data_IF_126346979321
#
_entry.id   IF_126346979321
#
_cell.length_a   1.000
_cell.length_b   1.000
_cell.length_c   1.000
_cell.angle_alpha   90.00
_cell.angle_beta   90.00
_cell.angle_gamma   90.00
#
_symmetry.space_group_name_H-M   'P 1'
#
loop_
_entity.id
_entity.type
_entity.pdbx_description
1 polymer ?
#
# COMPACT_ATOMS: atom_id res chain seq x y z
N UNK A 1 11.91 43.22 -50.73
CA UNK A 1 11.77 43.56 -49.00
C UNK A 1 10.36 43.28 -48.61
N UNK A 2 9.37 43.91 -49.10
CA UNK A 2 8.06 44.03 -48.87
C UNK A 2 6.90 42.55 -48.31
N UNK A 3 7.65 41.82 -48.99
CA UNK A 3 6.68 40.13 -48.74
C UNK A 3 7.36 39.34 -47.93
N UNK A 4 8.71 39.82 -47.23
CA UNK A 4 8.92 38.71 -46.06
C UNK A 4 8.66 39.43 -44.56
N UNK A 5 8.35 40.71 -44.87
CA UNK A 5 7.56 41.48 -43.70
C UNK A 5 6.15 40.89 -43.40
N UNK A 6 5.11 40.84 -44.68
CA UNK A 6 4.19 40.37 -44.57
C UNK A 6 3.66 38.84 -44.21
N UNK A 7 4.55 38.39 -44.45
CA UNK A 7 4.24 36.65 -43.90
C UNK A 7 4.98 36.84 -42.58
N UNK A 8 5.92 37.36 -41.60
CA UNK A 8 6.30 37.19 -40.45
C UNK A 8 5.17 37.40 -40.12
N UNK A 9 4.42 38.79 -40.26
CA UNK A 9 3.29 39.29 -39.02
C UNK A 9 2.15 38.32 -39.17
N UNK A 10 2.25 37.86 -40.42
CA UNK A 10 1.01 36.46 -40.58
C UNK A 10 1.25 34.99 -39.50
N UNK A 11 2.83 34.69 -39.31
CA UNK A 11 2.85 33.73 -38.69
C UNK A 11 2.53 34.38 -36.88
N UNK A 12 3.29 35.12 -36.62
CA UNK A 12 2.74 36.04 -35.53
C UNK A 12 1.61 36.39 -34.86
N UNK A 13 0.67 36.93 -35.80
CA UNK A 13 -0.86 36.44 -35.59
C UNK A 13 -1.21 35.23 -35.46
N UNK A 14 -1.05 34.34 -36.20
CA UNK A 14 -1.27 32.66 -35.81
C UNK A 14 -0.95 32.68 -34.87
N UNK A 15 -0.05 32.76 -34.30
CA UNK A 15 0.85 32.40 -33.09
C UNK A 15 -0.16 32.91 -31.94
N UNK A 16 -0.33 34.28 -31.78
CA UNK A 16 -1.32 34.97 -30.82
C UNK A 16 -2.40 34.29 -31.08
N UNK A 17 -3.46 33.93 -31.87
CA UNK A 17 -4.30 32.85 -32.50
C UNK A 17 -4.64 32.11 -31.35
N UNK A 18 -3.34 30.91 -31.97
CA UNK A 18 -3.03 30.11 -31.20
C UNK A 18 -3.36 29.87 -29.75
N UNK A 19 -2.22 30.97 -29.28
CA UNK A 19 -2.54 31.21 -27.56
C UNK A 19 -3.67 31.60 -26.97
N UNK A 20 -4.61 32.72 -27.17
CA UNK A 20 -5.76 32.85 -27.13
C UNK A 20 -6.40 32.11 -26.75
N UNK A 21 -6.69 30.60 -28.08
CA UNK A 21 -7.38 29.57 -27.76
C UNK A 21 -6.53 28.53 -26.97
N UNK A 22 -5.82 28.75 -26.22
CA UNK A 22 -5.58 28.25 -25.05
C UNK A 22 -6.32 28.36 -24.07
N UNK A 23 -7.36 27.33 -23.55
CA UNK A 23 -8.46 27.65 -22.87
C UNK A 23 -7.73 27.15 -21.28
N UNK A 24 -8.57 27.80 -19.92
CA UNK A 24 -7.31 27.17 -19.10
C UNK A 24 -6.81 25.81 -18.80
N UNK A 25 -5.88 25.23 -18.46
CA UNK A 25 -5.62 24.17 -18.40
C UNK A 25 -6.34 24.15 -16.79
N UNK A 26 -7.47 22.92 -16.79
CA UNK A 26 -8.15 22.16 -15.43
C UNK A 26 -7.02 21.32 -15.67
N UNK A 27 -6.85 21.60 -13.72
CA UNK A 27 -5.84 20.98 -12.61
C UNK A 27 -7.27 20.19 -11.52
N UNK A 28 -7.35 18.56 -11.71
CA UNK A 28 -7.76 18.30 -10.30
C UNK A 28 -6.18 17.80 -9.35
N UNK A 29 -6.82 19.03 -8.29
CA UNK A 29 -5.91 18.63 -7.18
C UNK A 29 -6.72 17.61 -5.95
N UNK A 30 -5.99 16.61 -5.19
CA UNK A 30 -6.41 15.58 -4.48
C UNK A 30 -5.78 15.58 -3.23
N UNK A 31 -6.22 16.03 -2.14
CA UNK A 31 -5.68 16.44 -0.61
C UNK A 31 -6.36 14.89 -0.02
N UNK A 32 -5.48 14.10 0.47
CA UNK A 32 -5.81 12.84 1.60
C UNK A 32 -4.79 13.15 2.92
N UNK A 33 -5.63 12.34 3.06
CA UNK A 33 -5.11 12.23 5.18
C UNK A 33 -5.68 11.10 5.31
N UNK A 34 -4.71 10.46 5.99
CA UNK A 34 -4.55 9.36 6.87
C UNK A 34 -5.18 9.60 8.31
N UNK A 35 -5.96 8.50 8.68
CA UNK A 35 -6.41 8.91 10.18
C UNK A 35 -5.52 8.36 11.20
N UNK A 36 -4.61 7.53 10.84
CA UNK A 36 -3.30 7.32 11.88
C UNK A 36 -1.80 7.22 11.00
N UNK A 37 -1.08 8.04 11.15
CA UNK A 37 0.69 7.95 10.42
C UNK A 37 1.01 6.55 10.78
N UNK A 38 0.45 6.72 12.11
CA UNK A 38 1.38 4.97 12.92
C UNK A 38 0.49 3.88 13.55
N UNK A 39 0.45 3.48 13.03
CA UNK A 39 -0.07 1.91 14.02
C UNK A 39 0.74 0.99 14.50
N UNK A 40 0.54 0.96 16.21
CA UNK A 40 1.36 0.04 17.24
C UNK A 40 0.80 -1.31 17.40
N UNK A 41 1.35 -2.32 16.60
CA UNK A 41 1.15 -3.81 17.21
C UNK A 41 1.77 -4.37 18.11
N UNK A 42 0.94 -4.76 18.89
CA UNK A 42 1.40 -5.61 20.43
C UNK A 42 1.55 -7.14 20.33
N UNK A 43 2.12 -7.82 20.99
CA UNK A 43 1.98 -9.33 20.57
C UNK A 43 1.18 -10.17 20.75
N UNK A 44 0.31 -9.52 21.33
CA UNK A 44 -1.81 -10.29 20.89
C UNK A 44 -2.24 -9.28 20.30
N UNK A 45 -1.51 -8.68 19.45
CA UNK A 45 -2.69 -8.02 18.33
C UNK A 45 -3.11 -9.06 16.86
N UNK A 46 -4.76 -8.64 17.26
CA UNK A 46 -6.01 -9.35 16.21
C UNK A 46 -6.07 -9.14 14.95
N UNK A 47 -5.63 -7.96 14.72
CA UNK A 47 -5.32 -7.04 13.71
C UNK A 47 -6.35 -5.93 14.01
N UNK A 48 -6.53 -4.63 12.65
CA UNK A 48 -7.39 -3.62 13.08
C UNK A 48 -7.50 -2.91 11.48
N UNK A 49 -7.96 -1.67 11.76
CA UNK A 49 -8.36 -1.40 10.28
C UNK A 49 -8.07 0.13 10.22
N UNK A 50 -7.16 0.41 8.88
CA UNK A 50 -6.55 1.90 9.02
C UNK A 50 -7.38 2.29 8.03
N UNK A 51 -8.31 3.91 8.60
CA UNK A 51 -9.24 4.86 7.42
C UNK A 51 -8.69 6.17 6.83
N UNK A 52 -8.73 5.97 5.68
CA UNK A 52 -8.23 6.58 4.94
C UNK A 52 -9.21 7.44 4.46
N UNK A 53 -9.05 9.06 4.63
CA UNK A 53 -9.55 9.83 3.94
C UNK A 53 -9.11 10.70 3.27
N UNK A 54 -10.07 11.68 2.17
CA UNK A 54 -9.56 12.13 1.53
C UNK A 54 -10.56 13.39 0.42
N UNK A 55 -10.33 14.43 -0.41
CA UNK A 55 -11.16 15.34 -1.18
C UNK A 55 -10.32 15.24 -2.51
N UNK A 56 -11.41 14.93 -3.59
CA UNK A 56 -11.33 15.45 -4.61
C UNK A 56 -11.41 17.39 -4.94
N UNK A 57 -10.22 18.65 -4.89
CA UNK A 57 -10.70 20.01 -5.10
C UNK A 57 -10.63 19.89 -6.76
N UNK A 58 -11.10 20.87 -7.34
CA UNK A 58 -11.45 21.35 -8.49
C UNK A 58 -10.94 22.70 -8.75
N UNK A 59 -10.00 23.31 -9.33
CA UNK A 59 -9.63 24.68 -9.46
C UNK A 59 -11.05 25.25 -9.98
N UNK A 60 -11.96 25.04 -10.92
CA UNK A 60 -12.85 25.53 -11.70
C UNK A 60 -14.48 24.87 -11.45
N UNK A 61 -15.30 25.63 -10.94
CA UNK A 61 -16.70 24.98 -10.56
C UNK A 61 -16.71 25.38 -12.39
N UNK A 62 -16.57 24.52 -12.96
CA UNK A 62 -16.90 24.46 -14.47
C UNK A 62 -18.03 23.14 -14.04
N UNK A 63 -19.33 23.02 -14.85
CA UNK A 63 -20.31 21.71 -14.92
C UNK A 63 -19.95 21.00 -14.51
N UNK A 64 -20.47 20.38 -13.52
CA UNK A 64 -20.30 18.38 -13.18
C UNK A 64 -20.22 17.83 -14.72
N UNK A 65 -19.03 17.17 -14.75
CA UNK A 65 -19.01 16.58 -15.57
C UNK A 65 -19.74 15.46 -15.64
N UNK A 66 -20.34 14.59 -17.19
CA UNK A 66 -21.39 13.65 -16.72
C UNK A 66 -21.30 12.83 -16.00
N UNK A 67 -19.79 12.09 -15.67
CA UNK A 67 -19.05 11.28 -15.41
C UNK A 67 -18.71 11.71 -13.82
N UNK A 68 -19.02 10.43 -13.24
CA UNK A 68 -18.59 10.11 -11.55
C UNK A 68 -17.03 9.98 -11.49
N UNK A 69 -16.10 10.70 -10.81
CA UNK A 69 -15.14 10.18 -10.58
C UNK A 69 -14.75 8.77 -10.33
N UNK A 70 -13.77 8.20 -10.62
CA UNK A 70 -12.69 6.62 -10.26
C UNK A 70 -11.27 6.90 -9.10
N UNK A 71 -11.63 5.79 -8.33
CA UNK A 71 -10.39 6.12 -7.10
C UNK A 71 -9.73 5.05 -7.43
N UNK A 72 -8.13 4.94 -7.49
CA UNK A 72 -7.92 3.10 -7.20
C UNK A 72 -7.06 3.50 -5.78
N UNK A 73 -6.65 3.32 -4.68
CA UNK A 73 -5.82 3.32 -3.77
C UNK A 73 -5.63 1.78 -4.04
N UNK A 74 -3.77 2.36 -3.87
CA UNK A 74 -3.24 0.83 -3.66
C UNK A 74 -1.59 1.22 -2.58
N UNK A 75 -1.96 0.22 -1.79
CA UNK A 75 -1.63 0.10 -0.33
C UNK A 75 0.23 -0.87 -0.58
N UNK A 76 1.12 -0.54 -0.71
CA UNK A 76 2.23 -1.16 -0.70
C UNK A 76 2.71 -1.48 1.18
N UNK A 77 3.56 -2.65 1.46
CA UNK A 77 3.70 -2.71 2.67
C UNK A 77 5.30 -2.95 2.13
N UNK A 78 6.54 -2.81 3.66
CA UNK A 78 7.54 -3.31 3.57
C UNK A 78 8.41 -4.32 2.15
N UNK A 79 8.55 -3.90 1.75
CA UNK A 79 9.57 -5.05 0.61
C UNK A 79 11.00 -5.68 1.05
N UNK A 80 10.41 -7.00 0.57
CA UNK A 80 11.43 -8.10 1.09
C UNK A 80 11.63 -9.30 -0.28
N UNK A 81 13.03 -9.80 -0.02
CA UNK A 81 13.03 -11.06 -0.75
C UNK A 81 12.34 -12.34 -0.36
N UNK A 82 11.43 -12.94 -0.89
CA UNK A 82 11.00 -13.99 -1.14
C UNK A 82 11.15 -15.04 -1.76
N UNK A 83 11.03 -16.58 -1.19
CA UNK A 83 11.41 -17.95 -2.31
C UNK A 83 9.45 -18.49 -2.04
N UNK A 84 9.04 -19.03 -3.43
CA UNK A 84 7.62 -19.82 -3.65
C UNK A 84 8.32 -20.96 -3.70
N UNK A 85 7.75 -22.23 -3.11
CA UNK A 85 8.05 -23.40 -3.33
C UNK A 85 6.80 -24.20 -3.49
N UNK A 86 7.24 -25.11 -5.14
CA UNK A 86 6.43 -26.19 -5.00
C UNK A 86 6.57 -27.71 -4.43
N UNK A 87 5.56 -27.86 -3.98
CA UNK A 87 5.67 -29.28 -3.41
C UNK A 87 5.06 -30.05 -4.06
N UNK A 88 5.90 -31.32 -4.25
CA UNK A 88 5.34 -32.55 -5.06
C UNK A 88 5.22 -33.59 -4.16
N UNK A 89 3.97 -34.55 -4.05
CA UNK A 89 4.69 -36.12 -3.46
C UNK A 89 5.37 -36.89 -4.20
N UNK A 90 6.25 -37.15 -3.90
CA UNK A 90 6.78 -38.45 -4.09
C UNK A 90 7.42 -39.83 -3.50
N UNK A 91 7.07 -41.00 -3.27
CA UNK A 91 7.46 -41.91 -2.55
C UNK A 91 6.34 -41.77 -1.08
N UNK A 92 5.23 -41.50 -1.39
CA UNK A 92 4.68 -41.09 0.10
C UNK A 92 4.63 -39.55 0.67
N UNK A 93 5.91 -38.99 0.25
CA UNK A 93 6.89 -38.05 1.06
C UNK A 93 6.39 -36.75 0.45
N UNK A 94 6.06 -35.46 1.27
CA UNK A 94 6.18 -34.22 0.66
C UNK A 94 7.75 -33.56 0.49
N UNK A 95 8.20 -33.39 -1.01
CA UNK A 95 9.23 -32.92 -1.08
C UNK A 95 9.39 -31.08 -1.81
N UNK A 96 10.05 -30.23 -1.63
CA UNK A 96 10.38 -29.63 -2.60
C UNK A 96 11.17 -29.68 -3.54
N UNK A 97 9.97 -29.81 -4.69
CA UNK A 97 10.49 -29.92 -6.41
C UNK A 97 10.66 -28.90 -6.98
N UNK A 98 10.74 -28.02 -7.10
CA UNK A 98 10.66 -26.75 -7.47
C UNK A 98 10.92 -25.48 -6.95
N UNK A 99 11.81 -23.96 -7.12
CA UNK A 99 11.39 -23.10 -6.09
C UNK A 99 11.70 -21.83 -7.48
N UNK A 100 11.05 -20.94 -7.16
CA UNK A 100 10.86 -19.52 -7.59
C UNK A 100 11.35 -18.34 -6.82
N UNK A 101 12.28 -17.16 -6.96
CA UNK A 101 12.80 -16.24 -5.69
C UNK A 101 12.19 -14.99 -6.18
N UNK A 102 11.60 -14.22 -5.49
CA UNK A 102 10.63 -12.73 -5.49
C UNK A 102 11.50 -11.77 -5.16
N UNK A 103 11.86 -10.76 -5.81
CA UNK A 103 12.76 -9.59 -5.70
C UNK A 103 11.88 -8.81 -4.97
N UNK A 104 12.89 -7.82 -3.89
CA UNK A 104 11.63 -6.87 -3.40
C UNK A 104 10.21 -6.80 -3.79
N UNK A 105 10.04 -7.52 -3.73
CA UNK A 105 8.40 -7.85 -3.51
C UNK A 105 7.83 -7.59 -2.40
N UNK A 106 6.13 -6.47 -2.78
CA UNK A 106 5.67 -6.03 -1.27
C UNK A 106 4.90 -7.22 -0.43
N UNK A 107 5.59 -6.69 0.67
CA UNK A 107 4.85 -7.95 1.81
C UNK A 107 3.55 -7.90 1.85
N UNK A 108 3.07 -6.84 1.64
CA UNK A 108 1.71 -6.28 1.99
C UNK A 108 1.23 -5.81 0.31
N UNK A 109 0.15 -6.44 -0.11
CA UNK A 109 -0.46 -5.27 -1.22
C UNK A 109 -1.92 -5.53 -1.37
N UNK A 110 -2.13 -4.04 -1.28
CA UNK A 110 -3.80 -3.88 -1.21
C UNK A 110 -4.40 -2.94 -2.47
N UNK A 111 -5.31 -3.62 -3.01
CA UNK A 111 -6.00 -2.59 -3.91
C UNK A 111 -7.32 -2.31 -4.18
N UNK A 112 -7.51 -1.09 -3.91
CA UNK A 112 -9.15 -0.78 -3.32
C UNK A 112 -9.86 0.16 -4.46
N UNK A 113 -10.95 0.22 -5.09
CA UNK A 113 -11.46 1.23 -6.16
C UNK A 113 -12.91 0.99 -5.68
N UNK A 114 -13.44 2.33 -6.17
CA UNK A 114 -15.01 2.73 -6.30
C UNK A 114 -15.67 1.55 -6.88
N UNK A 115 -15.25 1.07 -7.91
CA UNK A 115 -15.58 0.82 -9.36
C UNK A 115 -14.53 -0.82 -9.68
N UNK A 116 -15.03 -1.92 -10.17
CA UNK A 116 -14.62 -2.85 -10.68
C UNK A 116 -13.18 -2.04 -11.67
N UNK A 117 -12.14 -2.65 -11.80
CA UNK A 117 -10.78 -1.79 -12.51
C UNK A 117 -10.92 -1.79 -13.66
N UNK A 118 -11.11 -2.98 -14.32
CA UNK A 118 -11.61 -3.29 -15.44
C UNK A 118 -12.49 -1.77 -16.29
N UNK A 119 -13.44 -1.23 -15.61
CA UNK A 119 -14.74 -0.43 -15.42
C UNK A 119 -14.00 1.04 -15.83
N UNK A 120 -12.50 1.38 -14.46
CA UNK A 120 -12.43 2.35 -14.51
C UNK A 120 -11.45 2.81 -15.59
N UNK A 121 -10.80 2.00 -16.24
CA UNK A 121 -9.79 2.39 -17.10
C UNK A 121 -9.84 1.16 -18.21
N UNK A 122 -8.67 1.48 -19.69
CA UNK A 122 -8.76 0.47 -20.44
C UNK A 122 -7.44 -0.04 -20.20
N UNK A 123 -7.40 -1.26 -21.07
CA UNK A 123 -6.62 -2.18 -20.07
C UNK A 123 -4.55 -1.91 -20.65
N UNK A 124 -4.86 -0.98 -21.32
CA UNK A 124 -3.05 -0.18 -21.77
C UNK A 124 -2.99 0.41 -19.74
N UNK A 125 -3.60 1.29 -20.09
CA UNK A 125 -3.96 2.54 -18.81
C UNK A 125 -3.94 1.61 -17.51
N UNK A 126 -4.61 0.40 -17.50
CA UNK A 126 -4.24 -0.43 -16.47
C UNK A 126 -2.75 -1.04 -16.08
N UNK A 127 -2.54 -1.58 -17.45
CA UNK A 127 -1.19 -1.88 -17.28
C UNK A 127 -0.02 -0.59 -17.04
N UNK A 128 -0.13 -0.43 -17.43
CA UNK A 128 0.84 1.36 -17.67
C UNK A 128 0.62 1.85 -15.92
N UNK A 129 -0.29 2.29 -15.79
CA UNK A 129 -0.54 2.55 -13.85
C UNK A 129 -0.85 1.51 -12.85
N UNK A 130 -0.58 0.26 -13.01
CA UNK A 130 -0.03 -0.60 -12.20
C UNK A 130 -1.68 -1.25 -11.62
N UNK A 131 -2.32 -1.04 -12.03
CA UNK A 131 -4.36 -1.21 -11.34
C UNK A 131 -4.46 -2.60 -11.05
N UNK A 132 -4.66 -2.77 -9.77
CA UNK A 132 -4.52 -4.28 -9.50
C UNK A 132 -3.61 -4.95 -9.03
N UNK A 133 -4.18 -6.21 -8.60
CA UNK A 133 -2.73 -7.00 -8.35
C UNK A 133 -1.98 -7.43 -9.37
N UNK A 134 -2.69 -8.02 -10.21
CA UNK A 134 -2.50 -8.68 -11.44
C UNK A 134 -1.85 -7.94 -12.41
N UNK A 135 -1.68 -6.80 -12.49
CA UNK A 135 -1.03 -5.34 -13.43
C UNK A 135 0.23 -4.78 -12.11
N UNK A 136 0.10 -5.57 -11.10
CA UNK A 136 1.55 -4.86 -10.15
C UNK A 136 2.89 -5.67 -10.95
N UNK A 137 3.60 -4.91 -10.57
CA UNK A 137 4.94 -6.12 -11.05
C UNK A 137 5.53 -6.51 -9.84
N UNK A 138 5.87 -7.87 -10.36
CA UNK A 138 6.90 -8.48 -9.25
C UNK A 138 7.50 -9.57 -9.73
N UNK A 139 9.22 -8.60 -9.55
CA UNK A 139 10.18 -9.25 -10.00
C UNK A 139 10.72 -10.28 -9.35
N UNK A 140 10.96 -11.07 -10.39
CA UNK A 140 11.51 -12.88 -10.34
C UNK A 140 13.14 -13.23 -10.84
N UNK A 141 13.29 -13.50 -10.22
CA UNK A 141 14.85 -13.99 -10.20
C UNK A 141 15.01 -15.61 -11.39
N UNK A 142 15.06 -15.64 -12.19
CA UNK A 142 15.32 -16.49 -13.36
C UNK A 142 16.52 -16.71 -13.66
N UNK A 143 17.06 -17.61 -13.36
CA UNK A 143 18.37 -18.34 -13.82
C UNK A 143 19.65 -17.02 -13.16
N UNK A 144 20.41 -16.50 -14.21
CA UNK A 144 20.86 -15.46 -14.05
C UNK A 144 20.30 -14.24 -14.42
N UNK A 145 18.93 -13.77 -15.13
CA UNK A 145 18.43 -12.99 -15.24
C UNK A 145 17.15 -12.38 -14.33
N UNK A 146 16.35 -11.09 -14.68
CA UNK A 146 16.28 -10.39 -13.69
C UNK A 146 14.27 -10.10 -14.43
N UNK A 147 13.59 -10.47 -14.08
CA UNK A 147 12.00 -10.32 -15.16
C UNK A 147 11.05 -10.11 -14.41
N UNK A 148 10.02 -9.07 -14.33
CA UNK A 148 8.47 -9.43 -14.21
C UNK A 148 8.29 -10.60 -14.98
N UNK A 149 7.64 -11.44 -14.43
CA UNK A 149 6.62 -12.51 -15.18
C UNK A 149 4.98 -12.09 -15.83
N UNK A 150 4.78 -12.74 -16.76
CA UNK A 150 3.29 -12.28 -17.26
C UNK A 150 3.10 -12.79 -15.82
N UNK A 151 1.68 -12.45 -16.01
CA UNK A 151 0.51 -12.52 -14.95
C UNK A 151 0.02 -14.24 -14.87
N UNK A 152 0.14 -14.39 -16.24
CA UNK A 152 -0.46 -16.28 -16.13
C UNK A 152 0.73 -17.42 -15.56
N UNK A 153 1.71 -16.66 -15.01
CA UNK A 153 3.28 -17.54 -14.80
C UNK A 153 2.38 -18.52 -13.53
N UNK A 154 2.90 -19.87 -13.69
CA UNK A 154 1.99 -20.78 -12.07
C UNK A 154 2.85 -19.87 -11.00
N UNK A 155 3.95 -19.78 -10.79
CA UNK A 155 4.57 -19.46 -9.61
C UNK A 155 4.17 -18.25 -9.26
N UNK A 156 3.96 -17.47 -9.98
CA UNK A 156 3.27 -16.00 -9.46
C UNK A 156 1.96 -16.17 -9.16
N UNK A 157 1.00 -16.46 -9.80
CA UNK A 157 -0.03 -16.65 -9.52
C UNK A 157 -0.40 -17.84 -7.94
N UNK A 158 0.32 -18.70 -8.22
CA UNK A 158 0.63 -19.51 -6.90
C UNK A 158 0.86 -18.28 -5.85
N UNK A 159 1.93 -17.87 -5.70
CA UNK A 159 2.61 -16.56 -4.93
C UNK A 159 1.64 -15.76 -4.26
N UNK A 160 0.74 -14.95 -5.46
CA UNK A 160 -0.84 -14.22 -4.98
C UNK A 160 -1.59 -14.63 -4.23
N UNK A 161 -2.15 -16.32 -5.04
CA UNK A 161 -2.94 -16.95 -4.07
C UNK A 161 -2.12 -17.49 -2.36
N UNK A 162 -1.07 -17.29 -1.99
CA UNK A 162 -1.08 -17.53 -1.22
C UNK A 162 -0.88 -16.97 -0.06
N UNK A 163 -0.66 -15.74 -0.55
CA UNK A 163 -0.70 -14.09 0.22
C UNK A 163 -2.60 -13.45 0.32
N UNK A 164 -3.21 -13.63 -0.68
CA UNK A 164 -4.68 -13.44 -0.58
C UNK A 164 -4.93 -14.43 0.68
N UNK A 165 -4.59 -15.78 0.76
CA UNK A 165 -5.40 -16.93 1.47
C UNK A 165 -4.70 -16.29 2.91
N UNK A 166 -3.70 -15.57 3.25
CA UNK A 166 -3.28 -15.11 4.51
C UNK A 166 -3.85 -13.67 4.75
N UNK A 167 -4.43 -13.01 4.15
CA UNK A 167 -5.21 -11.44 4.19
C UNK A 167 -4.05 -9.98 3.63
N UNK A 168 -2.64 -11.09 3.17
CA UNK A 168 -1.69 -9.90 2.71
C UNK A 168 -2.11 -9.45 1.44
N UNK A 169 -2.18 -9.64 0.65
CA UNK A 169 -2.59 -9.47 -0.94
C UNK A 169 -4.62 -9.32 -0.58
N UNK A 170 -4.99 -8.04 -1.43
CA UNK A 170 -6.36 -7.98 -1.52
C UNK A 170 -6.55 -6.95 -2.30
N UNK A 171 -7.99 -7.76 -3.16
CA UNK A 171 -8.29 -6.60 -4.30
C UNK A 171 -10.07 -5.87 -3.72
N UNK A 172 -10.25 -5.10 -2.87
CA UNK A 172 -11.58 -4.79 -3.27
C UNK A 172 -12.62 -3.83 -4.12
N UNK A 173 -12.72 -3.93 -5.29
CA UNK A 173 -13.40 -3.24 -6.08
C UNK A 173 -14.59 -2.06 -5.45
N UNK A 174 -15.28 -2.19 -4.15
CA UNK A 174 -16.04 -2.01 -3.50
C UNK A 174 -15.88 -0.89 -2.37
N UNK A 175 -14.46 -1.06 -1.87
CA UNK A 175 -13.99 -0.65 -0.90
C UNK A 175 -13.52 0.85 -0.78
N UNK A 176 -13.75 1.60 -1.98
CA UNK A 176 -13.79 3.05 -1.56
C UNK A 176 -15.34 3.58 -2.01
N UNK A 177 -15.38 4.61 -0.66
CA UNK A 177 -16.72 5.01 -0.86
C UNK A 177 -17.04 6.58 -0.93
N UNK A 178 -17.75 7.06 -1.56
CA UNK A 178 -18.03 8.14 -2.00
C UNK A 178 -18.81 8.86 -0.95
N UNK A 179 -18.70 9.59 -0.09
CA UNK A 179 -19.10 10.21 0.78
C UNK A 179 -20.24 11.61 0.74
N UNK A 180 -19.36 12.44 -0.25
CA UNK A 180 -20.24 13.45 -1.34
C UNK A 180 -19.47 13.56 -2.62
N UNK A 181 -19.58 14.14 -3.64
CA UNK A 181 -19.37 14.20 -5.06
C UNK A 181 -17.51 14.57 -4.87
N UNK A 182 -16.98 15.31 -3.81
CA UNK A 182 -15.89 15.14 -3.79
C UNK A 182 -14.97 14.73 -2.48
N UNK A 183 -15.52 14.30 -1.61
CA UNK A 183 -15.05 13.53 -0.28
C UNK A 183 -15.36 12.37 -0.53
N UNK A 184 -14.09 11.19 0.17
CA UNK A 184 -14.20 10.06 -0.40
C UNK A 184 -13.55 9.37 1.34
N UNK A 185 -13.95 8.18 1.27
CA UNK A 185 -12.91 7.19 2.34
C UNK A 185 -13.20 5.66 1.95
N UNK A 186 -11.48 5.27 2.36
CA UNK A 186 -11.21 3.53 2.54
C UNK A 186 -10.77 3.36 3.82
N UNK A 187 -11.72 2.21 3.66
CA UNK A 187 -10.95 1.26 4.96
C UNK A 187 -9.58 0.58 4.09
N UNK A 188 -8.65 0.36 5.26
CA UNK A 188 -7.11 -0.40 4.94
C UNK A 188 -7.46 -1.33 5.85
N UNK A 189 -7.79 -3.08 5.67
CA UNK A 189 -7.65 -4.02 6.54
C UNK A 189 -6.36 -4.45 6.88
N UNK A 190 -5.79 -4.36 8.21
CA UNK A 190 -4.37 -5.23 8.91
C UNK A 190 -4.69 -6.15 9.31
N UNK A 191 -4.45 -7.48 9.39
CA UNK A 191 -4.43 -8.37 9.39
C UNK A 191 -3.16 -9.03 10.66
N UNK A 192 -3.75 -9.78 11.22
CA UNK A 192 -2.71 -10.33 12.56
C UNK A 192 -1.80 -10.65 12.21
N UNK A 193 -1.17 -11.25 11.20
CA UNK A 193 0.23 -11.26 10.77
C UNK A 193 0.88 -10.17 9.63
N UNK A 194 0.23 -8.96 9.88
CA UNK A 194 0.88 -7.73 9.20
C UNK A 194 2.29 -7.42 9.11
N UNK A 195 2.79 -7.20 8.34
CA UNK A 195 4.67 -6.90 8.64
C UNK A 195 5.26 -5.38 8.74
N UNK A 196 5.67 -5.67 9.95
CA UNK A 196 6.56 -4.51 10.71
C UNK A 196 7.39 -3.44 9.42
N UNK A 197 7.33 -2.19 9.07
CA UNK A 197 7.94 -1.58 8.64
C UNK A 197 7.04 -0.26 7.71
N UNK A 198 7.41 0.33 6.82
CA UNK A 198 6.80 1.56 5.91
C UNK A 198 6.10 1.24 4.95
N UNK A 199 4.88 1.84 5.03
CA UNK A 199 3.30 1.18 4.03
C UNK A 199 3.52 3.00 2.88
N UNK A 200 3.58 2.20 1.68
CA UNK A 200 3.09 3.57 0.61
C UNK A 200 1.93 3.14 0.77
N UNK A 201 1.42 4.54 0.25
CA UNK A 201 -0.17 3.95 -0.37
C UNK A 201 -0.34 5.43 -1.28
N UNK A 202 -0.46 5.17 -2.21
CA UNK A 202 -0.80 5.32 -3.89
C UNK A 202 -1.94 5.67 -4.24
N UNK A 203 -2.75 6.98 -4.08
CA UNK A 203 -3.43 7.24 -4.35
C UNK A 203 -4.19 7.84 -6.23
N UNK A 204 -4.94 7.19 -7.20
CA UNK A 204 -4.95 7.52 -8.71
C UNK A 204 -6.25 7.88 -8.53
N UNK A 205 -6.59 9.14 -8.82
CA UNK A 205 -7.80 9.59 -9.40
C UNK A 205 -7.78 9.92 -10.99
N UNK A 206 -9.10 9.19 -11.41
CA UNK A 206 -9.38 8.73 -12.93
C UNK A 206 -10.86 9.64 -13.26
N UNK A 207 -10.91 9.66 -14.61
CA UNK A 207 -11.73 10.55 -15.09
C UNK A 207 -11.98 9.96 -16.33
N UNK A 208 -13.34 9.41 -17.00
CA UNK A 208 -13.41 9.20 -18.15
C UNK A 208 -11.61 7.92 -18.91
N UNK A 209 -11.65 7.33 -17.95
CA UNK A 209 -10.79 6.18 -18.26
C UNK A 209 -9.45 6.64 -18.13
N UNK A 210 -8.90 8.00 -18.37
CA UNK A 210 -7.50 8.60 -18.01
C UNK A 210 -7.12 8.96 -16.45
N UNK A 211 -6.03 8.89 -16.42
CA UNK A 211 -5.36 9.36 -14.96
C UNK A 211 -5.15 10.57 -15.04
N UNK A 212 -6.26 11.46 -13.93
CA UNK A 212 -6.50 12.78 -13.88
C UNK A 212 -5.20 13.28 -12.62
N UNK A 213 -4.83 12.49 -12.16
CA UNK A 213 -3.50 13.11 -10.66
C UNK A 213 -3.57 12.13 -9.79
N UNK A 214 -2.92 11.84 -9.32
CA UNK A 214 -2.05 10.93 -8.05
C UNK A 214 -1.84 11.88 -6.68
N UNK A 215 -1.43 10.92 -5.80
CA UNK A 215 -0.96 11.78 -5.07
C UNK A 215 -0.45 10.67 -3.92
N UNK A 216 0.87 10.66 -3.19
CA UNK A 216 0.71 9.36 -2.13
C UNK A 216 0.89 10.06 -0.87
N UNK A 217 0.89 8.86 0.18
CA UNK A 217 1.19 8.86 1.77
C UNK A 217 1.49 8.02 2.17
N UNK A 218 1.62 8.15 3.55
CA UNK A 218 2.53 7.04 3.98
C UNK A 218 2.23 6.79 5.26
N UNK A 219 2.01 5.84 6.13
CA UNK A 219 2.05 5.08 7.29
C UNK A 219 3.25 3.97 8.06
N UNK A 220 3.50 4.16 9.02
CA UNK A 220 4.38 3.14 9.63
C UNK A 220 3.70 2.71 10.08
N UNK A 221 4.10 0.51 10.24
CA UNK A 221 3.38 -0.19 11.44
C UNK A 221 4.90 -0.53 12.37
N UNK A 222 4.61 0.09 13.54
CA UNK A 222 5.58 -0.66 14.65
C UNK A 222 5.28 -1.28 16.00
N UNK A 223 6.10 -2.53 16.68
CA UNK A 223 6.01 -3.03 17.06
C UNK A 223 6.32 -2.53 18.57
N UNK A 224 4.95 -2.41 19.34
CA UNK A 224 4.71 -2.05 20.68
C UNK A 224 5.86 -2.92 21.97
N UNK A 225 6.86 -2.59 22.01
CA UNK A 225 7.92 -3.67 22.68
C UNK A 225 7.76 -3.26 24.12
N UNK A 226 7.45 -4.53 24.68
CA UNK A 226 7.42 -4.43 26.47
C UNK A 226 8.78 -4.00 26.72
N UNK A 227 9.83 -4.47 25.95
CA UNK A 227 11.32 -3.25 26.55
C UNK A 227 10.79 -1.95 26.46
N UNK A 228 10.34 -1.71 26.11
CA UNK A 228 10.22 0.25 25.98
C UNK A 228 8.96 0.36 27.08
N UNK A 229 7.96 -0.43 27.25
CA UNK A 229 7.51 0.12 28.86
C UNK A 229 8.39 -0.34 29.78
N UNK A 230 8.67 -1.66 29.80
CA UNK A 230 10.15 -1.67 31.18
C UNK A 230 11.09 -0.92 31.35
N UNK A 231 11.71 -0.24 30.48
CA UNK A 231 12.60 1.06 29.71
C UNK A 231 11.60 2.25 30.35
N UNK A 232 10.85 2.62 29.95
CA UNK A 232 9.85 3.66 31.09
C UNK A 232 9.81 3.96 32.23
N UNK A 233 9.38 2.57 32.78
CA UNK A 233 9.11 2.05 34.01
C UNK A 233 10.48 2.36 34.95
N UNK A 234 11.22 1.60 34.41
CA UNK A 234 12.86 1.92 35.10
C UNK A 234 13.57 3.67 35.01
N UNK A 235 13.41 4.42 33.94
CA UNK A 235 13.57 5.70 33.70
C UNK A 235 12.75 6.50 34.91
N UNK A 236 10.99 6.30 34.39
CA UNK A 236 10.64 7.26 34.91
C UNK A 236 10.24 7.01 36.71
N UNK A 237 10.03 5.43 36.79
CA UNK A 237 9.59 5.11 37.90
C UNK A 237 10.52 4.11 38.45
N UNK A 238 11.66 4.66 38.65
CA UNK A 238 12.89 3.81 38.76
C UNK A 238 13.11 3.27 40.30
N UNK A 239 12.35 3.88 41.43
CA UNK A 239 12.35 3.42 42.72
C UNK A 239 10.96 2.22 42.71
N UNK A 240 10.40 2.63 42.14
CA UNK A 240 8.98 1.88 42.33
C UNK A 240 9.28 0.24 41.81
N UNK A 241 9.99 0.67 40.41
CA UNK A 241 10.47 -0.52 39.41
C UNK A 241 11.80 -1.38 40.45
N UNK A 242 12.49 -0.52 41.16
CA UNK A 242 13.67 -1.35 41.71
C UNK A 242 13.10 -2.25 43.14
N UNK A 243 11.92 -1.40 43.78
CA UNK A 243 11.32 -2.01 44.69
C UNK A 243 10.88 -3.36 44.41
N UNK A 244 10.04 -3.38 43.39
CA UNK A 244 9.01 -4.40 42.54
C UNK A 244 10.24 -5.71 41.94
N UNK A 245 11.01 -5.03 41.18
CA UNK A 245 12.21 -6.01 41.01
C UNK A 245 12.45 -6.99 42.10
N UNK A 246 13.04 -6.16 43.59
CA UNK A 246 13.99 -6.67 44.39
C UNK A 246 12.63 -7.80 45.39
N UNK A 247 11.32 -7.75 45.30
CA UNK A 247 10.06 -8.32 45.88
C UNK A 247 10.08 -9.35 44.60
N UNK A 248 10.06 -9.50 43.94
CA UNK A 248 10.03 -10.58 42.64
C UNK A 248 11.51 -11.70 42.73
N UNK A 249 12.28 -10.92 43.08
CA UNK A 249 13.60 -11.57 42.94
C UNK A 249 13.63 -12.44 44.48
N UNK A 250 13.18 -12.12 45.65
CA UNK A 250 12.62 -12.61 46.97
C UNK A 250 11.61 -13.98 46.67
N UNK A 251 10.86 -13.56 46.30
CA UNK A 251 9.79 -14.42 46.17
C UNK A 251 10.32 -15.49 45.07
N UNK A 252 11.10 -15.66 43.70
CA UNK A 252 11.87 -16.33 43.36
C UNK A 252 12.45 -17.45 43.99
N UNK A 253 13.16 -16.49 44.47
CA UNK A 253 14.22 -17.48 45.37
C UNK A 253 13.34 -18.29 46.46
N UNK A 254 12.50 -17.61 47.06
CA UNK A 254 11.80 -18.53 48.15
C UNK A 254 11.01 -19.66 47.32
N UNK A 255 10.60 -19.45 46.25
CA UNK A 255 9.70 -20.54 45.21
C UNK A 255 11.00 -21.27 45.33
N UNK A 256 11.88 -21.21 44.57
CA UNK A 256 12.95 -22.27 44.38
C UNK A 256 13.57 -22.75 45.55
N UNK A 257 13.45 -22.14 46.64
CA UNK A 257 13.88 -22.86 47.95
C UNK A 257 13.04 -23.65 48.41
N UNK A 258 11.79 -24.06 48.15
CA UNK A 258 10.52 -24.57 48.12
C UNK A 258 10.35 -25.51 47.53
N UNK A 259 10.85 -25.29 45.94
CA UNK A 259 10.97 -26.31 45.04
C UNK A 259 12.02 -27.62 45.36
N UNK A 260 13.23 -26.90 45.39
CA UNK A 260 14.31 -27.87 45.50
C UNK A 260 14.65 -27.89 47.04
N UNK A 261 13.46 -27.63 48.32
CA UNK A 261 13.44 -28.28 49.41
C UNK A 261 13.30 -30.05 49.37
N UNK A 262 14.59 -30.98 49.14
CA UNK A 262 15.34 -31.78 49.33
C UNK A 262 15.03 -32.72 50.92
N UNK A 263 13.40 -33.57 50.72
CA UNK A 263 13.72 -34.38 51.94
C UNK A 263 14.89 -34.98 51.66
#
# INVERSE_FOLDING_TARGET
MTRRAASALAIVATALLGLAFAGPAQAEKLIVSVSNARVMVTPNYSGGELVLFGSVERDNPAPPEQFPYDLVVTVIGPRSDMVTRRKERKFGIWINMDSRQFLMVPSYLAVFSNRPIEAIAAADVRRRQQLGITHTLLTQRIGTDYADVVADDQFRTAFVRLREERGLYDEDPAAVKFLTPTLFRTGIPLPAEVPIGSYEVHIKLFGNGELLTQTETSFEIAKVGFEQFVANAAKQHGIIYGLLTALMALATGWMASIVFRRD
#
